data_IF_089171464361
#
_entry.id   IF_089171464361
#
_cell.length_a   1.000
_cell.length_b   1.000
_cell.length_c   1.000
_cell.angle_alpha   90.00
_cell.angle_beta   90.00
_cell.angle_gamma   90.00
#
_symmetry.space_group_name_H-M   'P 1'
#
loop_
_entity.id
_entity.type
_entity.pdbx_description
1 polymer ?
#
# COMPACT_ATOMS: atom_id res chain seq x y z
N UNK A 1 0.14 26.90 22.56
CA UNK A 1 0.42 27.35 23.63
C UNK A 1 0.43 25.75 24.55
N UNK A 2 -1.14 25.59 24.34
CA UNK A 2 -1.50 23.67 24.56
C UNK A 2 -0.96 22.53 23.89
N UNK A 3 -0.83 23.20 22.23
CA UNK A 3 -0.50 22.18 20.92
C UNK A 3 0.98 22.05 21.09
N UNK A 4 1.56 23.04 21.61
CA UNK A 4 2.89 22.65 22.25
C UNK A 4 3.43 22.18 23.17
N UNK A 5 3.08 22.12 24.75
CA UNK A 5 3.12 21.29 25.76
C UNK A 5 2.60 19.95 25.22
N UNK A 6 1.72 19.42 23.93
CA UNK A 6 1.46 18.53 24.32
C UNK A 6 2.29 17.59 23.10
N UNK A 7 3.15 18.17 22.15
CA UNK A 7 4.18 17.99 21.75
C UNK A 7 5.23 17.61 22.20
N UNK A 8 5.27 18.38 22.97
CA UNK A 8 6.84 18.09 24.13
C UNK A 8 6.83 17.20 24.74
N UNK A 9 5.57 16.79 25.25
CA UNK A 9 4.94 15.53 25.71
C UNK A 9 5.34 14.11 24.93
N UNK A 10 4.54 14.01 23.61
CA UNK A 10 4.67 12.95 22.71
C UNK A 10 6.73 13.12 22.22
N UNK A 11 7.19 14.22 22.33
CA UNK A 11 8.40 13.82 21.55
C UNK A 11 9.47 13.30 23.24
N UNK A 12 8.81 13.02 24.51
CA UNK A 12 9.19 12.07 25.44
C UNK A 12 9.61 11.02 25.72
N UNK A 13 10.68 10.32 25.15
CA UNK A 13 10.65 9.00 25.46
C UNK A 13 9.94 7.75 26.67
N UNK A 14 10.25 8.93 27.99
CA UNK A 14 9.93 8.43 29.79
C UNK A 14 8.31 8.50 29.51
N UNK A 15 7.72 9.78 28.47
CA UNK A 15 6.03 9.79 28.68
C UNK A 15 5.44 8.66 28.24
N UNK A 16 6.26 8.24 26.54
CA UNK A 16 5.82 7.50 25.43
C UNK A 16 5.70 5.79 26.35
N UNK A 17 6.47 5.67 27.30
CA UNK A 17 6.99 4.42 27.75
C UNK A 17 5.62 4.10 29.21
N UNK A 18 5.36 5.25 29.70
CA UNK A 18 4.50 5.58 30.74
C UNK A 18 3.40 5.13 30.09
N UNK A 19 2.83 5.96 29.04
CA UNK A 19 1.90 5.76 28.65
C UNK A 19 1.15 4.44 28.18
N UNK A 20 2.27 3.55 27.60
CA UNK A 20 1.98 2.59 27.03
C UNK A 20 2.07 1.29 28.01
N UNK A 21 2.38 1.85 29.04
CA UNK A 21 2.40 0.94 30.42
C UNK A 21 1.09 0.71 30.85
N UNK A 22 0.54 2.06 31.25
CA UNK A 22 -0.74 2.23 32.10
C UNK A 22 -2.21 1.68 31.59
N UNK A 23 -2.64 0.65 32.40
CA UNK A 23 -3.84 0.59 31.78
C UNK A 23 -4.97 1.19 30.95
N UNK A 24 -4.80 2.21 31.42
CA UNK A 24 -5.85 3.20 31.19
C UNK A 24 -5.98 4.31 29.54
N UNK A 25 -4.13 4.52 29.33
CA UNK A 25 -3.95 4.85 28.54
C UNK A 25 -2.90 4.12 26.91
N UNK A 26 -2.40 2.46 27.37
CA UNK A 26 -2.15 1.60 26.17
C UNK A 26 -2.49 1.71 25.32
N UNK A 27 -4.34 1.41 25.48
CA UNK A 27 -4.71 1.30 24.07
C UNK A 27 -4.29 2.53 23.21
N UNK A 28 -4.79 3.37 23.59
CA UNK A 28 -4.52 4.73 22.57
C UNK A 28 -3.07 4.93 21.86
N UNK A 29 -2.28 4.69 23.45
CA UNK A 29 -0.57 4.52 22.62
C UNK A 29 -0.18 3.62 21.61
N UNK A 30 -1.31 2.37 21.51
CA UNK A 30 -0.64 1.23 20.96
C UNK A 30 -1.50 1.97 19.41
N UNK A 31 -2.57 2.64 19.55
CA UNK A 31 -3.22 3.10 18.59
C UNK A 31 -2.32 3.92 17.50
N UNK A 32 -2.23 5.08 18.11
CA UNK A 32 -1.18 6.27 17.89
C UNK A 32 0.08 5.68 17.13
N UNK A 33 0.79 4.74 17.82
CA UNK A 33 2.06 3.79 17.45
C UNK A 33 1.66 3.11 16.39
N UNK A 34 0.43 2.22 16.42
CA UNK A 34 0.31 2.04 14.80
C UNK A 34 0.12 2.84 13.47
N UNK A 35 -0.53 3.90 14.11
CA UNK A 35 -0.77 5.20 12.96
C UNK A 35 0.33 5.67 12.23
N UNK A 36 1.41 5.80 13.55
CA UNK A 36 2.76 6.40 13.23
C UNK A 36 3.18 5.16 11.97
N UNK A 37 3.24 4.09 12.55
CA UNK A 37 3.72 3.13 11.82
C UNK A 37 3.43 2.92 10.51
N UNK A 38 2.05 2.93 10.41
CA UNK A 38 1.49 2.79 8.74
C UNK A 38 1.92 3.94 7.64
N UNK A 39 1.92 5.17 8.82
CA UNK A 39 2.99 6.37 7.60
C UNK A 39 3.93 5.64 7.02
N UNK A 40 5.26 5.57 8.39
CA UNK A 40 6.20 4.67 7.83
C UNK A 40 6.78 3.71 6.90
N UNK A 41 5.40 2.68 7.25
CA UNK A 41 5.12 1.41 6.27
C UNK A 41 4.49 1.37 5.23
N UNK A 42 3.69 2.71 4.53
CA UNK A 42 2.75 3.37 4.10
C UNK A 42 3.43 2.19 2.07
N UNK A 43 4.83 2.83 2.34
CA UNK A 43 5.77 2.75 1.03
C UNK A 43 5.51 0.85 0.84
N UNK A 44 5.86 0.05 1.39
CA UNK A 44 5.79 -1.57 1.37
C UNK A 44 4.55 -1.69 1.81
N UNK A 45 2.94 -1.18 1.87
CA UNK A 45 1.87 -1.55 1.52
C UNK A 45 1.85 -1.64 0.20
N UNK A 46 2.00 -0.29 -0.45
CA UNK A 46 1.88 -0.21 -2.01
C UNK A 46 2.55 -0.82 -2.67
N UNK A 47 4.04 -1.56 -2.05
CA UNK A 47 4.66 -2.91 -3.26
C UNK A 47 4.23 -3.87 -2.87
N UNK A 48 3.22 -4.28 -1.89
CA UNK A 48 3.02 -5.31 -1.51
C UNK A 48 1.39 -5.35 -2.21
N UNK A 49 0.82 -4.00 -2.84
CA UNK A 49 -0.43 -4.42 -3.52
C UNK A 49 -0.20 -4.58 -5.28
N UNK A 50 0.88 -3.52 -5.85
CA UNK A 50 1.54 -3.66 -6.79
C UNK A 50 1.95 -5.28 -7.35
N UNK A 51 2.93 -5.85 -6.31
CA UNK A 51 3.29 -7.47 -6.38
C UNK A 51 2.08 -8.11 -6.24
N UNK A 52 1.10 -8.37 -5.90
CA UNK A 52 -0.06 -9.09 -6.06
C UNK A 52 -0.82 -8.38 -7.36
N UNK A 53 -1.01 -7.03 -7.52
CA UNK A 53 -1.36 -6.84 -8.76
C UNK A 53 -0.42 -7.52 -10.50
N UNK A 54 0.32 -7.50 -10.22
CA UNK A 54 1.18 -7.72 -11.76
C UNK A 54 1.56 -9.25 -11.42
N UNK A 55 0.94 -10.24 -10.48
CA UNK A 55 1.80 -11.52 -10.24
C UNK A 55 -0.19 -12.15 -10.16
N UNK A 56 -1.02 -11.39 -10.44
CA UNK A 56 -2.54 -12.19 -10.87
C UNK A 56 -2.74 -12.35 -9.96
N UNK A 57 -2.37 -11.88 -8.61
CA UNK A 57 -3.13 -13.25 -7.23
C UNK A 57 -4.75 -13.20 -7.21
N UNK A 58 -4.74 -11.95 -7.28
CA UNK A 58 -6.06 -11.20 -7.07
C UNK A 58 -7.12 -11.95 -8.23
N UNK A 59 -6.61 -12.24 -8.92
CA UNK A 59 -7.56 -12.68 -10.31
C UNK A 59 -7.32 -14.17 -10.25
N UNK A 60 -6.74 -14.79 -10.05
CA UNK A 60 -6.22 -16.10 -9.50
C UNK A 60 -7.72 -16.84 -8.27
N UNK A 61 -7.66 -15.85 -7.84
CA UNK A 61 -8.42 -16.37 -6.05
C UNK A 61 -10.33 -15.40 -6.45
N UNK A 62 -10.20 -15.05 -7.77
CA UNK A 62 -12.01 -14.66 -7.94
C UNK A 62 -12.66 -15.80 -7.80
N UNK A 63 -12.66 -16.47 -8.34
CA UNK A 63 -13.74 -17.99 -7.92
C UNK A 63 -13.68 -18.42 -6.95
N UNK A 64 -12.61 -18.29 -5.70
CA UNK A 64 -13.04 -19.00 -4.64
C UNK A 64 -11.23 -19.17 -3.74
N UNK A 65 -11.15 -19.92 -2.68
CA UNK A 65 -10.15 -20.40 -2.13
C UNK A 65 -8.68 -21.26 -3.35
N UNK A 66 -7.86 -20.44 -3.32
CA UNK A 66 -7.03 -21.99 -4.10
C UNK A 66 -5.63 -22.61 -2.76
N UNK A 67 -5.06 -23.52 -2.63
CA UNK A 67 -3.94 -24.53 -2.35
C UNK A 67 -3.22 -23.48 -2.17
N UNK A 68 -2.03 -23.40 -1.08
CA UNK A 68 -0.73 -22.82 -1.28
C UNK A 68 -0.10 -23.03 -2.51
N UNK A 69 0.23 -23.99 -2.37
CA UNK A 69 1.19 -24.58 -3.60
C UNK A 69 0.78 -24.25 -5.52
N UNK A 70 -0.79 -24.09 -5.39
CA UNK A 70 -0.75 -23.72 -6.41
C UNK A 70 -0.47 -22.38 -6.86
N UNK A 71 -0.85 -21.44 -5.82
CA UNK A 71 -0.63 -19.89 -6.20
C UNK A 71 1.03 -19.85 -5.89
N UNK A 72 2.41 -20.48 -5.36
CA UNK A 72 3.40 -20.58 -5.40
C UNK A 72 3.97 -20.71 -6.64
N UNK A 73 3.30 -21.97 -7.26
CA UNK A 73 3.52 -22.58 -9.19
C UNK A 73 3.16 -21.06 -10.13
N UNK A 74 2.47 -20.09 -9.46
CA UNK A 74 1.98 -19.23 -10.79
C UNK A 74 2.85 -17.89 -10.50
N UNK A 75 3.42 -18.06 -9.38
CA UNK A 75 4.45 -16.88 -8.96
C UNK A 75 5.86 -16.78 -9.52
N UNK A 76 6.63 -17.71 -9.86
CA UNK A 76 7.73 -18.38 -10.88
C UNK A 76 8.83 -17.41 -9.72
N UNK A 77 8.25 -17.83 -8.39
CA UNK A 77 9.68 -17.88 -7.51
C UNK A 77 9.99 -18.36 -6.60
N UNK A 78 10.79 -18.33 -5.73
CA UNK A 78 11.17 -19.36 -4.79
C UNK A 78 10.26 -19.32 -3.75
N UNK A 79 9.67 -20.60 -2.71
CA UNK A 79 8.59 -20.96 -2.02
C UNK A 79 8.60 -20.43 -0.85
N UNK A 80 9.63 -19.46 0.04
CA UNK A 80 10.03 -18.52 1.00
C UNK A 80 9.63 -17.36 0.43
N UNK A 81 9.94 -17.09 -0.52
CA UNK A 81 9.99 -15.30 -1.28
C UNK A 81 8.18 -15.46 -1.31
N UNK A 82 7.27 -16.51 -2.39
CA UNK A 82 6.35 -16.48 -2.18
C UNK A 82 5.50 -16.80 -1.01
N UNK A 83 5.66 -17.43 -0.01
CA UNK A 83 5.02 -17.63 1.38
C UNK A 83 5.00 -16.07 2.10
N UNK A 84 6.01 -15.42 1.72
CA UNK A 84 6.09 -13.97 2.58
C UNK A 84 5.75 -13.23 2.22
N UNK A 85 4.83 -12.82 0.83
CA UNK A 85 4.78 -12.71 -0.40
C UNK A 85 2.74 -12.39 0.53
N UNK A 86 2.36 -13.60 0.35
CA UNK A 86 1.15 -14.09 0.77
C UNK A 86 0.84 -13.80 2.04
N UNK A 87 1.80 -13.83 2.95
CA UNK A 87 1.45 -13.50 4.37
C UNK A 87 1.70 -11.82 4.66
N UNK A 88 2.43 -11.40 3.74
CA UNK A 88 2.18 -9.30 3.90
C UNK A 88 1.16 -9.23 3.30
N UNK A 89 0.50 -9.70 1.84
CA UNK A 89 -1.07 -9.56 1.33
C UNK A 89 -1.82 -9.93 2.22
N UNK A 90 -2.01 -10.77 3.15
CA UNK A 90 -2.87 -10.89 4.44
C UNK A 90 -2.70 -10.07 5.60
N UNK A 91 -1.95 -9.58 5.65
CA UNK A 91 -1.42 -8.79 7.25
C UNK A 91 -2.25 -7.43 6.65
N UNK A 92 -2.59 -6.72 5.02
CA UNK A 92 -2.82 -5.67 4.43
C UNK A 92 -4.60 -5.99 3.94
N UNK A 93 -5.27 -7.39 4.40
CA UNK A 93 -6.11 -8.00 4.06
C UNK A 93 -6.44 -7.56 2.24
N UNK A 94 -5.74 -7.79 1.60
CA UNK A 94 -5.85 -8.18 0.30
C UNK A 94 -5.55 -9.66 -0.11
N UNK A 95 -5.50 -10.43 1.04
CA UNK A 95 -5.92 -11.67 1.05
C UNK A 95 -6.09 -12.15 2.60
N UNK A 96 -6.81 -13.58 2.08
CA UNK A 96 -7.30 -14.39 3.29
C UNK A 96 -6.87 -15.70 3.84
N UNK A 97 -6.38 -16.40 4.97
CA UNK A 97 -6.03 -17.34 5.46
C UNK A 97 -7.26 -18.05 5.26
N UNK A 98 -7.23 -19.38 4.71
CA UNK A 98 -8.55 -20.37 5.33
C UNK A 98 -7.51 -21.37 5.89
N UNK A 99 -7.77 -21.66 7.24
CA UNK A 99 -7.72 -22.36 7.84
C UNK A 99 -8.14 -23.99 8.05
N UNK A 100 -7.98 -25.11 8.44
CA UNK A 100 -8.18 -26.39 8.24
C UNK A 100 -7.17 -27.22 7.19
N UNK A 101 -6.47 -27.13 6.27
CA UNK A 101 -5.72 -27.49 5.58
C UNK A 101 -3.78 -27.30 6.21
N UNK A 102 -2.97 -28.33 5.40
CA UNK A 102 -1.68 -28.36 5.92
C UNK A 102 -1.27 -28.28 4.51
N UNK A 103 0.08 -27.95 3.42
CA UNK A 103 -0.31 -26.40 4.03
C UNK A 103 -1.51 -25.56 3.60
N UNK A 104 -2.05 -24.46 4.00
CA UNK A 104 -3.15 -23.29 3.98
C UNK A 104 -4.08 -22.84 2.42
N UNK A 105 -5.00 -23.24 2.61
CA UNK A 105 -6.13 -22.40 1.35
C UNK A 105 -5.77 -21.15 1.34
N UNK A 106 -5.47 -19.93 0.73
CA UNK A 106 -5.74 -18.76 0.18
C UNK A 106 -6.59 -18.62 -0.27
N UNK A 107 -7.61 -17.30 0.07
CA UNK A 107 -8.86 -16.55 -0.55
C UNK A 107 -8.23 -15.06 -0.65
N UNK A 108 -9.43 -14.34 -1.51
CA UNK A 108 -9.40 -12.81 -1.74
C UNK A 108 -10.12 -12.49 -0.24
N UNK A 109 -9.25 -11.75 0.32
CA UNK A 109 -9.56 -10.98 1.57
C UNK A 109 -9.99 -9.39 1.02
N UNK A 110 -10.85 -8.93 2.34
CA UNK A 110 -11.62 -7.83 2.16
C UNK A 110 -11.32 -7.17 1.41
N UNK A 111 -10.11 -6.44 1.13
CA UNK A 111 -9.45 -5.60 0.47
C UNK A 111 -9.21 -5.85 -0.92
N UNK A 112 -8.93 -6.72 -1.14
CA UNK A 112 -8.73 -7.58 -2.55
C UNK A 112 -9.89 -7.82 -2.93
N UNK A 113 -10.84 -7.97 -2.61
CA UNK A 113 -12.41 -8.41 -3.26
C UNK A 113 -12.68 -6.78 -3.77
N UNK A 114 -12.58 -5.91 -2.65
CA UNK A 114 -13.20 -4.80 -3.09
C UNK A 114 -12.03 -3.83 -4.01
N UNK A 115 -10.95 -4.25 -4.40
CA UNK A 115 -9.58 -3.78 -5.52
C UNK A 115 -9.84 -4.35 -6.90
N UNK A 116 -9.81 -5.72 -6.76
CA UNK A 116 -10.49 -6.30 -7.78
C UNK A 116 -11.78 -6.01 -8.78
N UNK A 117 -13.07 -5.80 -7.67
CA UNK A 117 -14.06 -4.79 -8.61
C UNK A 117 -13.65 -3.44 -8.51
N UNK A 118 -12.86 -2.77 -8.60
CA UNK A 118 -12.50 -1.20 -8.76
C UNK A 118 -11.46 -1.32 -10.35
N UNK A 119 -11.40 -1.71 -10.90
CA UNK A 119 -10.52 -1.39 -12.48
C UNK A 119 -9.99 -0.21 -12.68
N UNK A 120 -10.24 1.27 -12.35
CA UNK A 120 -9.75 2.33 -12.29
C UNK A 120 -8.55 2.47 -11.02
N UNK A 121 -9.05 1.61 -9.89
CA UNK A 121 -7.69 2.14 -9.12
C UNK A 121 -6.67 0.62 -9.76
N UNK A 122 -7.13 -0.45 -10.11
CA UNK A 122 -6.01 -1.24 -10.36
C UNK A 122 -5.19 -0.85 -11.64
N UNK A 123 -5.79 0.10 -12.47
CA UNK A 123 -5.19 0.91 -13.51
C UNK A 123 -3.78 1.84 -12.81
N UNK A 124 -5.01 2.74 -12.01
CA UNK A 124 -3.50 3.66 -10.94
C UNK A 124 -2.41 2.50 -10.72
N UNK A 125 -2.78 1.69 -9.98
CA UNK A 125 -1.74 1.06 -9.22
C UNK A 125 -0.38 0.86 -10.42
N UNK A 126 -0.49 0.31 -11.63
CA UNK A 126 -0.19 0.25 -12.80
C UNK A 126 1.01 1.44 -13.15
N UNK A 127 0.29 2.46 -13.18
CA UNK A 127 0.86 3.96 -13.33
C UNK A 127 2.23 4.21 -12.21
N UNK A 128 1.95 3.41 -10.70
CA UNK A 128 2.74 3.55 -9.73
C UNK A 128 4.02 3.24 -10.25
N UNK A 129 4.20 2.95 -10.77
CA UNK A 129 6.00 1.97 -11.09
C UNK A 129 6.44 3.75 -11.55
N UNK A 130 5.94 4.49 -12.54
CA UNK A 130 6.03 5.76 -13.22
C UNK A 130 6.57 6.82 -11.94
N UNK A 131 5.91 6.84 -10.81
CA UNK A 131 5.27 7.67 -9.82
C UNK A 131 6.92 7.85 -8.57
N UNK A 132 6.89 6.03 -8.11
CA UNK A 132 8.16 5.39 -8.02
C UNK A 132 9.59 5.67 -8.06
N UNK A 133 9.48 5.97 -9.35
CA UNK A 133 11.00 6.26 -10.14
C UNK A 133 11.05 7.81 -10.08
N UNK A 134 10.04 8.54 -9.51
CA UNK A 134 10.27 9.96 -9.62
C UNK A 134 10.23 10.32 -7.66
N UNK A 135 9.91 9.52 -7.29
CA UNK A 135 10.03 9.63 -5.43
C UNK A 135 11.23 8.62 -5.29
N UNK A 136 11.62 8.16 -5.54
CA UNK A 136 13.71 8.45 -4.92
C UNK A 136 14.25 8.95 -3.82
N UNK A 137 14.00 9.93 -4.46
CA UNK A 137 14.40 11.21 -3.94
C UNK A 137 13.28 12.33 -4.06
N UNK A 138 12.33 12.33 -2.92
CA UNK A 138 11.09 13.05 -3.01
C UNK A 138 11.72 14.72 -2.58
N UNK A 139 12.46 14.85 -2.22
CA UNK A 139 13.16 16.31 -1.71
C UNK A 139 14.09 16.69 -3.52
N UNK A 140 14.62 15.72 -3.66
CA UNK A 140 15.22 16.52 -4.82
C UNK A 140 13.69 16.83 -6.26
N UNK A 141 12.76 15.93 -6.25
CA UNK A 141 11.70 16.15 -7.12
C UNK A 141 11.15 17.48 -6.54
N UNK A 142 10.91 18.03 -5.11
CA UNK A 142 9.96 19.08 -5.00
C UNK A 142 10.84 20.02 -5.32
N UNK A 143 12.37 19.97 -5.23
CA UNK A 143 13.60 21.25 -5.63
C UNK A 143 13.54 21.48 -6.84
N UNK A 144 13.18 20.00 -7.90
CA UNK A 144 13.06 20.33 -10.00
C UNK A 144 12.05 21.25 -10.56
N UNK A 145 12.49 21.39 -11.51
CA UNK A 145 11.59 22.44 -12.22
C UNK A 145 9.83 21.74 -12.26
N UNK A 146 9.62 23.04 -12.54
CA UNK A 146 7.78 21.86 -12.93
C UNK A 146 8.48 21.45 -14.52
N UNK A 147 7.12 20.18 -14.76
CA UNK A 147 7.31 19.31 -15.67
C UNK A 147 8.70 18.52 -15.96
N UNK A 148 9.69 18.27 -15.06
CA UNK A 148 10.78 17.74 -14.82
C UNK A 148 10.69 15.74 -14.56
N UNK A 149 9.60 16.22 -13.86
CA UNK A 149 9.37 14.51 -13.45
C UNK A 149 8.75 13.53 -14.79
N UNK A 150 8.94 11.66 -14.45
CA UNK A 150 8.55 11.12 -15.45
C UNK A 150 6.61 10.97 -15.58
N UNK A 151 6.29 11.17 -14.38
CA UNK A 151 4.78 11.48 -14.29
C UNK A 151 4.22 12.84 -14.74
N UNK A 152 4.91 14.05 -15.07
CA UNK A 152 4.59 15.46 -15.58
C UNK A 152 4.83 15.22 -17.47
N UNK A 153 5.88 14.02 -17.62
CA UNK A 153 5.32 13.84 -19.16
C UNK A 153 4.11 12.23 -19.41
N UNK A 154 3.83 11.87 -18.87
CA UNK A 154 2.87 10.73 -18.69
C UNK A 154 2.06 11.56 -19.04
N UNK A 155 1.50 12.71 -18.19
CA UNK A 155 0.45 13.16 -18.26
C UNK A 155 -0.29 14.39 -18.34
N UNK A 156 -0.41 15.10 -19.83
CA UNK A 156 -0.54 15.93 -20.58
C UNK A 156 -0.92 17.43 -19.75
N UNK A 157 -1.95 16.45 -18.66
CA UNK A 157 -2.57 17.75 -18.14
C UNK A 157 -2.06 18.33 -16.87
N UNK A 158 -0.69 17.79 -16.63
CA UNK A 158 0.08 18.01 -15.46
C UNK A 158 1.48 19.19 -15.90
N UNK A 159 1.08 19.56 -16.92
CA UNK A 159 1.97 20.64 -17.68
C UNK A 159 1.39 21.55 -17.38
N UNK A 160 -0.36 21.42 -17.72
CA UNK A 160 -1.29 22.55 -18.01
C UNK A 160 -1.06 23.65 -17.01
N UNK A 161 -1.68 24.82 -17.14
CA UNK A 161 -1.63 25.87 -16.47
C UNK A 161 -3.05 25.91 -15.76
N UNK A 162 -3.85 25.01 -16.70
CA UNK A 162 -5.13 24.78 -15.62
C UNK A 162 -5.57 23.90 -15.99
N UNK A 163 -5.55 22.44 -15.03
CA UNK A 163 -5.80 21.31 -14.87
C UNK A 163 -7.00 20.61 -16.18
N UNK A 164 -8.26 21.43 -15.55
CA UNK A 164 -9.39 21.26 -16.30
C UNK A 164 -9.51 21.37 -17.22
N UNK A 165 -8.64 22.17 -18.56
CA UNK A 165 -9.19 21.84 -19.49
C UNK A 165 -8.40 20.99 -20.96
N UNK A 166 -7.58 20.17 -19.86
CA UNK A 166 -7.30 18.86 -20.65
C UNK A 166 -7.43 17.36 -20.19
N UNK A 167 -8.41 17.57 -19.31
CA UNK A 167 -8.65 16.42 -18.36
C UNK A 167 -9.75 15.70 -19.55
N UNK A 168 -10.27 15.99 -20.57
CA UNK A 168 -10.82 15.30 -21.25
C UNK A 168 -9.90 13.96 -22.18
N UNK A 169 -8.72 14.39 -22.12
CA UNK A 169 -7.34 13.49 -23.37
C UNK A 169 -6.91 12.18 -22.67
N UNK A 170 -6.63 12.03 -21.46
CA UNK A 170 -5.79 11.40 -20.53
C UNK A 170 -6.97 10.59 -20.12
N UNK A 171 -7.94 10.38 -20.18
CA UNK A 171 -8.70 10.19 -18.95
C UNK A 171 -10.15 8.98 -19.33
N UNK A 172 -9.85 8.20 -20.93
CA UNK A 172 -10.55 7.33 -21.42
C UNK A 172 -9.79 6.14 -21.29
N UNK A 173 -8.68 6.06 -20.19
CA UNK A 173 -8.30 4.60 -20.12
C UNK A 173 -8.23 4.62 -18.25
N UNK A 174 -9.17 4.69 -17.80
CA UNK A 174 -9.42 4.73 -16.41
C UNK A 174 -11.41 4.30 -16.27
#
# INVERSE_FOLDING_TARGET
MWRDWRNRLLMSPRFQRAAAAFPFTRGRARTEARELFDIVAGFTYTQITLACVRLGLLEQLRHGAKPEKSLIAVMAMSDAAARTLLRAAAAIELLDVREGTDPPNWALGRRGAALLGNPGVLAMIEHHAVLYTDLVDPVAMLRAARGSTGLSKYWPYASATVPGEVAGEGTHDY
#
